data_IF_250049929040
#
_entry.id   IF_250049929040
#
_cell.length_a   1.000
_cell.length_b   1.000
_cell.length_c   1.000
_cell.angle_alpha   90.00
_cell.angle_beta   90.00
_cell.angle_gamma   90.00
#
_symmetry.space_group_name_H-M   'P 1'
#
loop_
_entity.id
_entity.type
_entity.pdbx_description
1 polymer ?
#
# COMPACT_ATOMS: atom_id res chain seq x y z
N UNK A 1 -3.87 41.75 2.47
CA UNK A 1 -4.46 40.88 2.02
C UNK A 1 -4.44 40.23 0.51
N UNK A 2 -3.57 40.20 -0.17
CA UNK A 2 -4.10 40.25 -1.72
C UNK A 2 -3.43 38.83 -2.59
N UNK A 3 -2.97 37.47 -1.05
CA UNK A 3 -2.43 36.33 -1.69
C UNK A 3 -3.21 35.46 -2.04
N UNK A 4 -4.87 35.87 -1.43
CA UNK A 4 -6.18 34.76 -1.47
C UNK A 4 -7.27 34.94 -2.73
N UNK A 5 -7.37 36.18 -3.48
CA UNK A 5 -8.14 36.36 -4.44
C UNK A 5 -8.02 35.13 -5.40
N UNK A 6 -9.43 35.04 -5.51
CA UNK A 6 -9.39 33.80 -6.50
C UNK A 6 -8.55 34.87 -8.23
N UNK A 7 -8.14 34.16 -9.19
CA UNK A 7 -7.88 34.28 -10.24
C UNK A 7 -8.79 35.01 -11.30
N UNK A 8 -8.69 36.12 -11.83
CA UNK A 8 -9.91 36.78 -12.91
C UNK A 8 -10.32 35.48 -13.59
N UNK A 9 -12.01 35.26 -13.85
CA UNK A 9 -12.68 34.36 -14.86
C UNK A 9 -11.71 34.44 -16.01
N UNK A 10 -11.19 33.57 -16.87
CA UNK A 10 -10.73 33.29 -18.28
C UNK A 10 -9.03 33.13 -18.05
N UNK A 11 -8.52 33.37 -16.58
CA UNK A 11 -7.13 33.07 -16.87
C UNK A 11 -6.82 31.99 -16.92
N UNK A 12 -5.80 31.46 -17.79
CA UNK A 12 -5.16 30.19 -17.98
C UNK A 12 -4.40 29.78 -16.62
N UNK A 13 -4.60 29.05 -15.96
CA UNK A 13 -3.66 28.53 -15.03
C UNK A 13 -2.93 27.59 -15.85
N UNK A 14 -1.93 27.77 -16.52
CA UNK A 14 -0.77 26.41 -16.68
C UNK A 14 0.03 26.46 -15.74
N UNK A 15 0.39 25.42 -15.62
CA UNK A 15 1.30 24.89 -14.80
C UNK A 15 2.93 25.92 -14.74
N UNK A 16 3.77 26.26 -13.76
CA UNK A 16 4.58 27.06 -13.44
C UNK A 16 5.81 26.48 -14.72
N UNK A 17 5.48 25.02 -15.07
CA UNK A 17 6.50 24.30 -15.99
C UNK A 17 5.67 23.83 -17.02
N UNK A 18 6.09 24.10 -18.46
CA UNK A 18 5.35 24.08 -19.36
C UNK A 18 4.93 22.77 -19.78
N UNK A 19 4.03 22.75 -20.05
CA UNK A 19 2.75 21.10 -20.12
C UNK A 19 3.91 20.28 -21.46
N UNK A 20 4.60 21.03 -22.39
CA UNK A 20 5.93 20.44 -23.69
C UNK A 20 6.91 19.70 -22.94
N UNK A 21 6.68 19.85 -21.40
CA UNK A 21 8.37 18.95 -21.18
C UNK A 21 7.51 17.91 -20.24
N UNK A 22 6.46 18.08 -19.01
CA UNK A 22 5.78 17.30 -18.23
C UNK A 22 4.92 16.17 -19.57
N UNK A 23 4.61 16.70 -20.13
CA UNK A 23 3.56 15.29 -21.21
C UNK A 23 4.71 14.21 -21.74
N UNK A 24 5.14 14.92 -22.28
CA UNK A 24 6.25 13.93 -23.33
C UNK A 24 7.11 13.03 -21.89
N UNK A 25 7.44 13.71 -20.65
CA UNK A 25 8.37 12.77 -20.01
C UNK A 25 7.50 11.78 -18.98
N UNK A 26 5.96 12.14 -18.54
CA UNK A 26 5.31 11.26 -18.65
C UNK A 26 4.78 10.53 -19.21
N UNK A 27 4.11 10.39 -20.35
CA UNK A 27 4.45 9.73 -21.62
C UNK A 27 5.35 8.38 -21.73
N UNK A 28 6.43 9.01 -21.69
CA UNK A 28 7.55 8.20 -21.07
C UNK A 28 7.45 7.17 -20.46
N UNK A 29 7.74 7.82 -18.90
CA UNK A 29 7.72 7.14 -17.73
C UNK A 29 6.23 6.15 -17.87
N UNK A 30 5.16 6.26 -18.28
CA UNK A 30 4.35 5.46 -18.56
C UNK A 30 4.25 4.57 -19.73
N UNK A 31 5.08 4.63 -21.09
CA UNK A 31 5.43 3.36 -21.67
C UNK A 31 6.88 2.87 -21.30
N UNK A 32 7.71 3.30 -20.70
CA UNK A 32 8.49 2.43 -19.92
C UNK A 32 8.35 1.16 -18.82
N UNK A 33 6.70 2.21 -18.09
CA UNK A 33 6.33 1.20 -16.66
C UNK A 33 5.24 0.00 -17.79
N UNK A 34 4.78 0.51 -18.92
CA UNK A 34 4.13 -0.84 -19.38
C UNK A 34 5.19 -1.66 -20.34
N UNK A 35 5.88 -1.22 -20.86
CA UNK A 35 7.03 -1.76 -21.72
C UNK A 35 7.48 -2.90 -20.35
N UNK A 36 7.80 -2.23 -19.44
CA UNK A 36 8.33 -3.33 -18.06
C UNK A 36 7.62 -4.23 -17.88
N UNK A 37 6.10 -3.54 -17.43
CA UNK A 37 4.77 -4.97 -16.85
C UNK A 37 4.77 -5.75 -18.02
N UNK A 38 4.69 -6.10 -19.26
CA UNK A 38 4.63 -6.60 -20.21
C UNK A 38 5.63 -7.69 -20.25
N UNK A 39 6.89 -7.07 -20.57
CA UNK A 39 8.13 -7.77 -20.81
C UNK A 39 8.35 -9.02 -19.70
N UNK A 40 8.36 -8.11 -18.14
CA UNK A 40 9.40 -8.66 -17.09
C UNK A 40 8.00 -9.37 -16.00
N UNK A 41 7.38 -8.07 -15.26
CA UNK A 41 6.06 -8.57 -14.44
C UNK A 41 5.23 -9.58 -14.59
N UNK A 42 4.79 -9.21 -15.97
CA UNK A 42 3.60 -9.98 -16.21
C UNK A 42 3.78 -11.46 -16.56
N UNK A 43 5.25 -11.58 -16.84
CA UNK A 43 5.78 -13.14 -16.50
C UNK A 43 6.45 -13.83 -15.67
N UNK A 44 6.37 -13.03 -14.58
CA UNK A 44 6.50 -13.28 -12.86
C UNK A 44 5.72 -13.86 -12.53
N UNK A 45 5.56 -14.63 -11.32
CA UNK A 45 4.57 -15.39 -10.06
C UNK A 45 4.62 -13.82 -9.25
N UNK A 46 5.44 -12.79 -9.37
CA UNK A 46 5.09 -11.61 -8.57
C UNK A 46 3.79 -11.04 -8.26
N UNK A 47 3.28 -11.29 -6.87
CA UNK A 47 2.14 -10.45 -6.48
C UNK A 47 0.97 -11.61 -6.84
N UNK A 48 0.80 -12.93 -7.17
CA UNK A 48 0.03 -13.84 -7.68
C UNK A 48 -0.65 -14.40 -5.57
N UNK A 49 -1.13 -15.18 -5.65
CA UNK A 49 -1.73 -16.04 -4.53
C UNK A 49 -0.77 -17.37 -4.40
N UNK A 50 -0.22 -17.37 -3.14
CA UNK A 50 0.72 -18.80 -2.86
C UNK A 50 0.28 -19.99 -3.83
N UNK A 51 1.10 -20.20 -4.61
CA UNK A 51 0.40 -21.95 -5.19
C UNK A 51 -0.13 -22.44 -4.30
N UNK A 52 0.56 -23.03 -3.07
CA UNK A 52 0.22 -23.80 -2.48
C UNK A 52 -1.05 -23.83 -1.47
N UNK A 53 -1.68 -22.37 -1.76
CA UNK A 53 -3.07 -21.81 -1.34
C UNK A 53 -4.21 -22.89 -1.85
N UNK A 54 -4.78 -23.68 -1.25
CA UNK A 54 -6.48 -24.19 -1.69
C UNK A 54 -7.69 -23.30 -0.78
N UNK A 55 -8.70 -22.68 -1.38
CA UNK A 55 -9.19 -22.34 -1.05
C UNK A 55 -10.44 -23.37 0.12
N UNK A 56 -10.49 -24.14 -0.56
CA UNK A 56 -11.19 -25.58 -0.07
C UNK A 56 -10.57 -25.81 1.47
N UNK A 57 -9.37 -26.21 1.74
CA UNK A 57 -8.45 -26.88 2.31
C UNK A 57 -8.52 -25.58 3.91
N UNK A 58 -8.05 -24.19 2.86
CA UNK A 58 -7.68 -23.08 3.75
C UNK A 58 -8.61 -22.12 4.33
N UNK A 59 -9.33 -22.03 3.49
CA UNK A 59 -10.57 -20.86 3.02
C UNK A 59 -10.16 -19.30 2.77
N UNK A 60 -10.38 -18.22 2.97
CA UNK A 60 -9.96 -16.94 2.70
C UNK A 60 -8.95 -16.45 2.50
N UNK A 61 -7.99 -16.42 2.04
CA UNK A 61 -6.90 -15.96 1.60
C UNK A 61 -6.16 -15.57 2.78
N UNK A 62 -5.28 -15.98 3.65
CA UNK A 62 -4.34 -14.79 4.56
C UNK A 62 -3.09 -14.66 4.24
N UNK A 63 -2.95 -13.37 3.60
CA UNK A 63 -1.69 -13.13 3.29
C UNK A 63 -0.10 -12.89 4.08
N UNK A 64 -0.77 -13.10 6.02
CA UNK A 64 0.47 -13.11 6.26
C UNK A 64 0.81 -14.63 6.96
N UNK A 65 -0.21 -15.73 6.51
CA UNK A 65 0.00 -17.24 6.67
C UNK A 65 1.01 -17.54 5.56
N UNK A 66 1.68 -18.86 6.09
CA UNK A 66 2.47 -19.25 4.88
C UNK A 66 2.00 -21.03 5.55
N UNK A 67 1.50 -21.28 3.70
CA UNK A 67 0.48 -22.63 3.21
C UNK A 67 1.92 -23.62 2.72
N UNK A 68 3.17 -23.50 2.79
CA UNK A 68 3.94 -24.59 3.05
C UNK A 68 4.44 -25.44 4.20
N UNK A 69 4.88 -26.40 4.26
CA UNK A 69 5.68 -26.87 5.22
C UNK A 69 6.61 -26.50 6.03
N UNK A 70 6.17 -25.72 7.29
CA UNK A 70 6.85 -25.34 8.22
C UNK A 70 8.00 -26.00 7.98
N UNK A 71 9.48 -24.90 8.08
CA UNK A 71 10.76 -25.34 8.11
C UNK A 71 11.72 -24.67 9.67
N UNK A 72 12.60 -25.48 10.00
CA UNK A 72 13.33 -24.73 11.44
C UNK A 72 13.62 -23.70 11.20
N UNK A 73 13.06 -22.82 12.40
CA UNK A 73 13.22 -21.18 13.02
C UNK A 73 14.68 -20.96 12.54
N UNK A 74 15.11 -20.06 12.11
CA UNK A 74 16.70 -19.95 11.90
C UNK A 74 17.66 -20.20 13.66
N UNK A 75 16.97 -19.79 14.15
CA UNK A 75 17.70 -19.65 15.45
C UNK A 75 17.67 -21.18 16.56
N UNK A 76 16.68 -22.41 16.25
CA UNK A 76 16.42 -23.71 16.51
C UNK A 76 17.42 -24.12 15.92
N UNK A 77 18.30 -24.12 14.68
CA UNK A 77 18.97 -24.70 14.10
C UNK A 77 20.58 -24.94 14.38
N UNK A 78 20.87 -26.12 14.39
CA UNK A 78 22.75 -26.41 14.98
C UNK A 78 23.79 -25.37 13.87
N UNK A 79 24.53 -24.68 14.16
CA UNK A 79 25.46 -24.33 13.62
C UNK A 79 25.70 -25.57 12.27
N UNK A 80 26.40 -26.23 12.28
CA UNK A 80 26.80 -27.31 11.80
C UNK A 80 25.68 -27.67 10.45
N UNK A 81 24.47 -27.11 10.70
CA UNK A 81 23.32 -27.67 9.49
C UNK A 81 22.85 -26.43 9.41
N UNK A 82 23.86 -25.25 9.45
CA UNK A 82 23.53 -23.93 9.06
C UNK A 82 23.64 -23.86 7.01
N UNK A 83 24.39 -24.47 6.83
CA UNK A 83 24.39 -24.41 5.39
C UNK A 83 23.69 -25.13 4.45
N UNK A 84 23.06 -25.95 5.18
CA UNK A 84 22.16 -27.00 4.68
C UNK A 84 20.73 -26.64 4.73
N UNK A 85 20.45 -25.93 5.78
CA UNK A 85 19.26 -25.17 6.03
C UNK A 85 19.21 -24.13 5.06
N UNK A 86 20.14 -23.29 4.96
CA UNK A 86 20.31 -22.37 3.71
C UNK A 86 20.16 -23.12 2.23
N UNK A 87 20.69 -24.68 2.16
CA UNK A 87 20.29 -25.22 0.73
C UNK A 87 18.81 -25.42 0.61
N UNK A 88 18.08 -25.97 1.57
CA UNK A 88 16.73 -26.31 1.37
C UNK A 88 15.58 -25.02 0.89
N UNK A 89 16.04 -23.55 0.94
CA UNK A 89 15.35 -22.68 0.65
C UNK A 89 15.27 -22.05 -0.59
N UNK A 90 14.37 -21.86 -1.51
CA UNK A 90 13.77 -21.21 -2.36
C UNK A 90 14.52 -19.46 -2.37
N UNK A 91 15.55 -19.71 -3.56
CA UNK A 91 16.37 -18.14 -3.14
C UNK A 91 15.67 -17.39 -4.39
N UNK A 92 14.31 -17.72 -4.91
CA UNK A 92 14.03 -16.86 -6.55
C UNK A 92 13.29 -15.87 -5.97
N UNK A 93 13.68 -14.69 -6.93
CA UNK A 93 13.50 -13.28 -6.74
C UNK A 93 11.81 -13.10 -6.22
N UNK A 94 10.91 -13.96 -6.72
CA UNK A 94 9.60 -14.13 -6.38
C UNK A 94 9.56 -14.56 -4.93
N UNK A 95 10.33 -15.35 -4.59
CA UNK A 95 10.02 -16.49 -3.27
C UNK A 95 10.45 -15.66 -2.05
N UNK A 96 11.34 -14.41 -2.25
CA UNK A 96 11.97 -13.27 -1.82
C UNK A 96 10.77 -12.46 -1.32
N UNK A 97 10.28 -11.94 -3.03
CA UNK A 97 9.21 -10.92 -2.73
C UNK A 97 7.83 -11.70 -1.76
N UNK A 98 7.94 -12.77 -1.52
CA UNK A 98 6.53 -13.44 -1.27
C UNK A 98 6.64 -13.37 0.06
N UNK A 99 7.49 -14.19 0.61
CA UNK A 99 8.14 -13.63 2.28
C UNK A 99 8.04 -11.98 2.81
N UNK A 100 8.84 -11.46 2.02
CA UNK A 100 8.70 -9.67 2.32
C UNK A 100 7.38 -9.26 2.43
N UNK A 101 6.84 -9.84 1.64
CA UNK A 101 5.23 -9.21 1.49
C UNK A 101 3.84 -9.50 3.36
N UNK A 102 4.32 -11.27 3.07
CA UNK A 102 3.99 -11.80 3.97
C UNK A 102 4.34 -11.22 5.43
N UNK A 103 5.32 -10.99 5.82
CA UNK A 103 6.05 -10.56 6.74
C UNK A 103 5.39 -9.03 7.33
N UNK A 104 5.24 -7.73 6.20
CA UNK A 104 4.75 -6.98 6.20
C UNK A 104 3.18 -7.19 6.20
N UNK A 105 2.22 -8.16 5.74
CA UNK A 105 0.80 -8.29 6.44
C UNK A 105 1.08 -9.13 7.85
N UNK A 106 2.28 -10.06 8.32
CA UNK A 106 1.92 -10.66 9.67
C UNK A 106 2.03 -9.65 10.70
N UNK A 107 3.13 -8.26 10.65
CA UNK A 107 3.14 -7.38 11.25
C UNK A 107 2.40 -6.10 12.08
N UNK A 108 1.49 -6.03 10.44
CA UNK A 108 0.11 -5.61 10.29
C UNK A 108 -0.91 -6.20 10.93
N UNK A 109 -1.06 -7.16 10.56
CA UNK A 109 -2.04 -8.31 11.38
C UNK A 109 -1.78 -7.91 12.92
N UNK A 110 -0.53 -8.30 13.27
CA UNK A 110 -0.56 -8.23 14.76
C UNK A 110 0.04 -6.76 15.55
N UNK A 111 0.11 -6.21 15.01
CA UNK A 111 0.81 -5.07 15.73
C UNK A 111 0.27 -3.56 15.41
N UNK A 112 -0.80 -3.58 14.43
CA UNK A 112 -1.38 -2.61 13.88
C UNK A 112 -2.68 -2.39 13.86
N UNK A 113 -3.60 -3.34 12.76
CA UNK A 113 -5.18 -3.44 12.53
C UNK A 113 -6.07 -4.80 13.62
N UNK A 114 -4.97 -5.72 13.93
CA UNK A 114 -5.61 -6.91 14.41
C UNK A 114 -5.75 -7.24 15.88
N UNK A 115 -6.91 -8.16 16.34
CA UNK A 115 -7.01 -8.33 17.63
C UNK A 115 -5.94 -8.45 19.12
N UNK A 116 -4.94 -9.24 18.48
CA UNK A 116 -4.23 -10.10 19.33
C UNK A 116 -3.31 -9.04 19.78
N UNK A 117 -2.52 -7.52 19.43
CA UNK A 117 -2.10 -7.19 20.27
C UNK A 117 -2.57 -5.50 20.13
N UNK A 118 -2.87 -5.00 21.29
CA UNK A 118 -3.63 -3.49 21.79
C UNK A 118 -2.77 -2.84 21.14
N UNK A 119 -2.25 -2.02 20.01
CA UNK A 119 -1.72 -1.35 19.32
C UNK A 119 -1.59 0.16 19.68
N UNK A 120 -0.97 0.65 20.44
CA UNK A 120 -1.02 2.35 20.68
C UNK A 120 -1.15 2.90 19.19
N UNK A 121 -0.73 2.93 18.43
CA UNK A 121 -0.97 3.26 17.04
C UNK A 121 -2.21 2.99 16.60
N UNK A 122 -2.99 2.26 16.64
CA UNK A 122 -4.47 1.92 16.39
C UNK A 122 -5.35 2.79 17.55
N UNK A 123 -5.11 3.07 18.64
CA UNK A 123 -6.03 4.10 20.01
C UNK A 123 -5.68 5.37 19.35
N UNK A 124 -4.18 5.82 19.18
CA UNK A 124 -4.20 7.11 18.71
C UNK A 124 -4.56 7.22 17.33
N UNK A 125 -4.87 7.24 16.26
CA UNK A 125 -5.09 7.20 15.01
C UNK A 125 -7.52 6.99 15.47
N UNK A 126 -7.67 6.26 15.86
CA UNK A 126 -9.21 6.32 16.54
C UNK A 126 -9.56 7.51 17.39
N UNK A 127 -8.41 8.30 17.91
CA UNK A 127 -8.60 9.59 18.88
C UNK A 127 -8.66 10.69 17.91
N UNK A 128 -7.14 10.71 16.99
CA UNK A 128 -6.77 11.53 15.83
C UNK A 128 -8.58 11.76 15.10
N UNK A 129 -9.05 10.67 14.54
CA UNK A 129 -10.02 10.57 13.76
C UNK A 129 -11.60 11.16 14.51
N UNK A 130 -11.33 10.61 15.28
CA UNK A 130 -12.56 10.62 16.24
C UNK A 130 -12.67 12.82 16.21
N UNK A 131 -11.21 13.02 16.93
CA UNK A 131 -11.28 14.49 17.18
C UNK A 131 -11.50 15.39 15.69
N UNK A 132 -10.97 15.14 14.44
CA UNK A 132 -10.90 15.24 13.37
C UNK A 132 -12.46 15.67 12.89
N UNK A 133 -13.62 14.37 13.46
CA UNK A 133 -14.75 14.35 12.80
C UNK A 133 -15.54 15.32 13.79
N UNK A 134 -15.14 15.71 15.12
CA UNK A 134 -16.13 16.04 15.53
C UNK A 134 -15.65 17.54 15.79
N UNK A 135 -14.46 18.24 15.02
CA UNK A 135 -14.22 19.43 14.81
C UNK A 135 -15.11 19.95 13.79
N UNK A 136 -14.68 18.99 13.04
CA UNK A 136 -15.71 18.92 11.16
C UNK A 136 -17.38 19.24 12.08
N UNK A 137 -17.92 18.16 12.69
CA UNK A 137 -19.27 18.13 13.08
C UNK A 137 -19.75 19.77 13.51
N UNK A 138 -19.12 20.63 14.76
CA UNK A 138 -19.05 21.47 15.27
C UNK A 138 -18.70 22.12 14.19
N UNK A 139 -17.98 22.75 13.45
CA UNK A 139 -17.74 23.97 12.29
C UNK A 139 -18.70 23.54 11.06
N UNK A 140 -19.53 22.30 10.96
CA UNK A 140 -19.96 21.91 9.52
C UNK A 140 -21.17 22.97 9.23
N UNK A 141 -22.23 23.55 10.39
CA UNK A 141 -22.96 25.01 10.28
C UNK A 141 -22.14 26.31 9.31
N UNK A 142 -20.89 26.68 9.26
CA UNK A 142 -20.26 27.77 9.04
C UNK A 142 -20.17 27.07 7.22
N UNK A 143 -20.47 26.25 7.01
CA UNK A 143 -20.22 26.01 5.46
C UNK A 143 -21.94 25.69 4.93
N UNK A 144 -22.73 25.65 5.70
CA UNK A 144 -23.98 25.82 5.09
C UNK A 144 -24.38 26.67 4.47
N UNK A 145 -24.17 27.83 4.13
CA UNK A 145 -24.37 29.08 3.09
C UNK A 145 -23.19 28.65 1.88
N UNK A 146 -22.52 28.04 2.12
CA UNK A 146 -21.28 27.91 1.02
C UNK A 146 -22.12 26.45 0.19
N UNK A 147 -22.93 25.45 0.34
CA UNK A 147 -23.32 24.45 0.07
C UNK A 147 -24.63 24.97 -1.61
N UNK A 148 -25.03 26.12 -0.69
CA UNK A 148 -26.45 26.76 -1.78
C UNK A 148 -25.45 27.45 -3.33
N UNK A 149 -24.17 27.59 -3.52
CA UNK A 149 -23.09 27.69 -4.31
C UNK A 149 -22.98 26.70 -5.28
N UNK A 150 -23.47 26.82 -6.87
CA UNK A 150 -23.42 25.42 -7.97
C UNK A 150 -21.63 25.56 -7.94
N UNK A 151 -21.24 24.66 -7.53
CA UNK A 151 -19.26 24.40 -7.71
C UNK A 151 -19.16 23.63 -8.57
N UNK A 152 -19.94 23.35 -9.46
CA UNK A 152 -20.48 22.67 -10.85
C UNK A 152 -21.19 23.23 -11.72
N UNK A 153 -20.28 23.64 -12.79
CA UNK A 153 -20.82 24.23 -13.93
C UNK A 153 -21.19 23.19 -15.00
#
# INVERSE_FOLDING_TARGET
>A
MAWFRPPPPGTHLTPWVPDAIFVPISRAFERLGVYFYNRVLNKTEIGLFDKRWNPKVHGPYCHWRYYGKPDTKLFDVKLADLPAWLGRRQKTPGAVYNEFVRNIYRVHNLYYSGPVYGSAVKTIFRFIFAYSFLNWLVKSHRYLDFQKTYYHW
#
